data_IF_943990116640
#
_entry.id   IF_943990116640
#
_cell.length_a   1.000
_cell.length_b   1.000
_cell.length_c   1.000
_cell.angle_alpha   90.00
_cell.angle_beta   90.00
_cell.angle_gamma   90.00
#
_symmetry.space_group_name_H-M   'P 1'
#
loop_
_entity.id
_entity.type
_entity.pdbx_description
1 polymer ?
#
# COMPACT_ATOMS: atom_id res chain seq x y z
N UNK A 1 -12.60 10.12 0.79
CA UNK A 1 -12.95 9.43 1.81
C UNK A 1 -13.89 8.09 2.24
N UNK A 2 -14.66 7.95 1.39
CA UNK A 2 -15.97 6.29 1.46
C UNK A 2 -15.30 5.77 0.38
N UNK A 3 -14.58 5.87 -0.16
CA UNK A 3 -13.36 4.74 -1.03
C UNK A 3 -13.00 3.78 -0.28
N UNK A 4 -12.89 1.93 -0.41
CA UNK A 4 -12.20 1.43 0.32
C UNK A 4 -11.15 0.73 -0.45
N UNK A 5 -9.84 1.03 0.13
CA UNK A 5 -8.61 0.98 -0.87
C UNK A 5 -8.27 -0.58 -0.79
N UNK A 6 -8.17 -1.70 -1.65
CA UNK A 6 -7.61 -2.53 -1.76
C UNK A 6 -6.23 -2.97 -2.70
N UNK A 7 -5.21 -3.61 -2.18
CA UNK A 7 -4.05 -4.14 -2.63
C UNK A 7 -4.14 -5.19 -4.26
N UNK A 8 -3.87 -4.69 -4.86
CA UNK A 8 -4.00 -5.21 -6.31
C UNK A 8 -3.36 -6.63 -6.08
N UNK A 9 -3.67 -7.35 -7.05
CA UNK A 9 -2.94 -8.91 -6.99
C UNK A 9 -1.30 -8.60 -7.24
N UNK A 10 -0.53 -8.00 -6.70
CA UNK A 10 1.07 -8.30 -6.75
C UNK A 10 1.43 -9.27 -5.91
N UNK A 11 3.07 -9.57 -5.76
CA UNK A 11 3.41 -10.09 -5.11
C UNK A 11 4.34 -9.45 -3.96
N UNK A 12 4.00 -9.73 -2.58
CA UNK A 12 4.37 -9.07 -1.71
C UNK A 12 5.04 -10.14 -0.37
N UNK A 13 5.66 -9.79 0.44
CA UNK A 13 6.36 -10.77 1.44
C UNK A 13 5.90 -9.80 2.75
N UNK A 14 6.29 -10.89 4.12
CA UNK A 14 6.42 -10.28 5.42
C UNK A 14 7.59 -10.25 5.89
N UNK A 15 8.72 -10.09 6.04
CA UNK A 15 9.93 -10.14 6.35
C UNK A 15 9.96 -10.24 7.85
N UNK A 16 10.84 -10.63 8.87
CA UNK A 16 10.94 -10.70 10.09
C UNK A 16 10.55 -9.65 10.89
N UNK A 17 11.42 -8.94 10.58
CA UNK A 17 11.30 -7.36 11.58
C UNK A 17 9.94 -7.10 10.93
N UNK A 18 8.50 -7.76 10.75
CA UNK A 18 7.22 -7.29 10.61
C UNK A 18 7.02 -6.27 9.12
N UNK A 19 8.55 -5.71 8.74
CA UNK A 19 8.01 -4.78 7.34
C UNK A 19 7.77 -5.62 6.14
N UNK A 20 7.29 -4.83 5.02
CA UNK A 20 6.35 -5.79 3.98
C UNK A 20 7.65 -5.24 3.04
N UNK A 21 8.02 -6.07 1.94
CA UNK A 21 8.81 -5.54 1.02
C UNK A 21 7.95 -6.45 -0.47
N UNK A 22 7.67 -5.38 -1.20
CA UNK A 22 6.92 -5.66 -2.56
C UNK A 22 7.96 -6.36 -3.68
N UNK A 23 7.42 -7.28 -4.34
CA UNK A 23 8.36 -8.25 -5.15
C UNK A 23 7.89 -7.66 -6.59
N UNK A 24 8.73 -6.89 -6.92
CA UNK A 24 8.67 -6.44 -8.33
C UNK A 24 8.90 -7.31 -9.76
N UNK A 25 8.16 -8.08 -10.29
CA UNK A 25 9.11 -8.95 -11.29
C UNK A 25 9.29 -8.29 -12.34
N UNK A 26 10.17 -8.50 -13.06
CA UNK A 26 11.36 -8.49 -14.23
C UNK A 26 9.96 -8.00 -15.47
N UNK A 27 8.67 -8.54 -15.68
CA UNK A 27 7.84 -8.22 -16.70
C UNK A 27 7.22 -6.99 -16.07
N UNK A 28 7.12 -6.59 -15.37
CA UNK A 28 6.83 -5.41 -15.03
C UNK A 28 7.05 -3.86 -15.40
N UNK A 29 7.21 -3.90 -16.48
CA UNK A 29 7.88 -2.98 -17.00
C UNK A 29 6.55 -1.92 -17.18
N UNK A 30 5.73 -2.22 -17.15
CA UNK A 30 4.77 -0.73 -17.06
C UNK A 30 4.24 -0.20 -15.53
N UNK A 31 4.98 -1.02 -14.63
CA UNK A 31 5.13 -0.37 -12.96
C UNK A 31 6.71 0.46 -13.01
N UNK A 32 7.69 -0.15 -13.74
CA UNK A 32 8.91 1.01 -13.65
C UNK A 32 8.74 2.15 -14.50
N UNK A 33 8.05 2.40 -15.36
CA UNK A 33 7.69 3.54 -16.26
C UNK A 33 7.03 4.05 -15.68
N UNK A 34 5.78 3.77 -14.95
CA UNK A 34 5.50 4.94 -13.94
C UNK A 34 5.90 5.79 -12.24
N UNK A 35 7.11 4.51 -12.06
CA UNK A 35 8.14 4.73 -10.90
C UNK A 35 9.04 6.17 -11.48
N UNK A 36 9.17 6.11 -12.93
CA UNK A 36 10.13 6.85 -13.64
C UNK A 36 9.61 8.40 -13.79
N UNK A 37 8.07 8.52 -13.67
CA UNK A 37 7.45 9.31 -13.94
C UNK A 37 7.22 9.89 -12.65
N UNK A 38 6.88 9.43 -11.34
CA UNK A 38 7.12 9.94 -10.51
C UNK A 38 8.40 10.61 -9.86
N UNK A 39 8.33 12.16 -9.55
CA UNK A 39 9.56 12.40 -9.05
C UNK A 39 10.27 11.76 -7.66
N UNK A 40 11.39 11.14 -7.99
CA UNK A 40 11.89 10.02 -7.25
C UNK A 40 11.16 8.75 -6.75
N UNK A 41 12.11 8.08 -7.67
CA UNK A 41 11.42 6.68 -7.11
C UNK A 41 11.24 6.44 -5.57
N UNK A 42 9.58 6.18 -5.27
CA UNK A 42 9.52 5.61 -4.05
C UNK A 42 10.09 5.00 -3.22
N UNK A 43 10.90 4.96 -2.11
CA UNK A 43 11.80 4.12 -1.60
C UNK A 43 11.31 2.53 -1.25
N UNK A 44 9.93 2.69 -1.03
CA UNK A 44 8.76 1.32 -0.93
C UNK A 44 9.11 -0.03 -2.24
N UNK A 45 9.42 0.80 -3.23
CA UNK A 45 9.47 -0.24 -4.86
C UNK A 45 11.13 -0.40 -4.78
N UNK A 46 12.02 -0.23 -4.04
CA UNK A 46 13.34 -0.29 -4.16
C UNK A 46 13.91 -0.86 -2.66
N UNK A 47 13.03 -0.85 -1.98
CA UNK A 47 13.33 -1.77 -0.51
C UNK A 47 12.14 -1.72 0.62
N UNK A 48 12.12 -2.60 1.61
CA UNK A 48 11.30 -3.02 2.29
C UNK A 48 10.99 -1.89 2.66
N UNK A 49 9.43 -2.08 2.84
CA UNK A 49 8.59 -0.73 3.84
C UNK A 49 9.21 -0.31 4.71
N UNK A 50 9.24 0.98 5.32
CA UNK A 50 8.87 1.13 6.78
C UNK A 50 7.81 0.55 7.46
N UNK A 51 7.27 0.82 9.10
CA UNK A 51 7.04 0.10 9.63
C UNK A 51 5.75 1.22 9.83
N UNK A 52 5.78 2.32 8.86
CA UNK A 52 4.50 3.44 8.81
C UNK A 52 3.64 2.80 7.50
N UNK A 53 5.09 2.61 6.48
CA UNK A 53 4.37 2.18 4.93
C UNK A 53 3.74 1.06 4.84
N UNK A 54 4.29 0.12 5.95
CA UNK A 54 3.86 -1.78 5.97
C UNK A 54 2.89 -1.73 6.71
N UNK A 55 2.40 -0.99 7.59
CA UNK A 55 1.16 -1.03 8.13
C UNK A 55 -0.20 -0.21 7.17
N UNK A 56 0.43 0.72 6.42
CA UNK A 56 -0.90 1.26 5.39
C UNK A 56 -0.74 0.31 4.76
N UNK A 57 0.13 -0.76 4.34
CA UNK A 57 -0.14 -1.50 3.10
C UNK A 57 -1.06 -2.32 3.63
N UNK A 58 -0.99 -3.50 5.12
CA UNK A 58 -1.82 -4.34 5.53
C UNK A 58 -3.22 -3.65 5.98
N UNK A 59 -3.63 -2.24 5.96
CA UNK A 59 -4.45 -1.85 6.06
C UNK A 59 -5.40 -1.65 5.00
N UNK A 60 -4.78 -1.69 4.10
CA UNK A 60 -5.58 -1.60 2.39
C UNK A 60 -5.97 -3.08 2.34
N UNK A 61 -7.23 -3.45 3.12
CA UNK A 61 -7.67 -4.88 2.75
C UNK A 61 -8.92 -5.13 1.84
N UNK A 62 -9.28 -3.59 1.98
CA UNK A 62 -10.71 -3.42 1.48
C UNK A 62 -11.99 -3.61 2.23
N UNK A 63 -11.81 -3.79 3.90
CA UNK A 63 -12.15 -3.62 4.68
C UNK A 63 -12.67 -2.21 4.88
N UNK A 64 -11.83 -1.41 5.06
CA UNK A 64 -12.13 0.00 5.80
C UNK A 64 -11.70 0.74 4.65
N UNK A 65 -12.37 2.24 5.09
CA UNK A 65 -12.50 2.93 3.89
C UNK A 65 -11.17 3.84 4.28
N UNK A 66 -11.23 4.87 3.12
CA UNK A 66 -10.09 6.08 3.57
C UNK A 66 -9.73 6.34 4.83
N UNK A 67 -10.97 7.17 5.04
CA UNK A 67 -11.40 7.81 6.94
C UNK A 67 -11.09 6.86 8.11
N UNK A 68 -11.55 5.75 7.61
CA UNK A 68 -10.86 5.25 8.66
C UNK A 68 -9.56 4.74 9.04
N UNK A 69 -9.19 4.37 7.68
CA UNK A 69 -7.63 3.67 8.31
C UNK A 69 -6.86 5.46 8.39
N UNK A 70 -7.09 6.13 7.85
CA UNK A 70 -6.08 7.73 8.37
C UNK A 70 -6.60 7.65 10.21
N UNK A 71 -7.53 7.43 10.41
CA UNK A 71 -7.79 7.18 11.99
C UNK A 71 -7.36 6.27 12.62
N UNK A 72 -7.35 4.79 11.89
CA UNK A 72 -6.15 3.46 12.71
C UNK A 72 -4.52 4.15 12.48
N UNK A 73 -3.78 4.61 11.30
CA UNK A 73 -3.15 5.43 11.60
C UNK A 73 -2.24 6.39 12.29
N UNK A 74 -3.42 6.84 12.23
CA UNK A 74 -3.09 8.42 13.39
C UNK A 74 -3.38 7.53 14.87
N UNK A 75 -4.10 6.60 15.11
CA UNK A 75 -4.01 6.07 16.50
C UNK A 75 -2.69 5.52 16.82
N UNK A 76 -2.21 4.65 15.92
CA UNK A 76 -0.81 4.15 15.73
C UNK A 76 0.51 4.91 15.63
N UNK A 77 0.45 5.98 15.21
CA UNK A 77 1.82 6.44 14.94
C UNK A 77 1.34 8.12 15.46
N UNK A 78 0.39 8.97 15.46
CA UNK A 78 0.41 9.98 16.76
C UNK A 78 0.95 10.95 15.72
N UNK A 79 1.79 11.50 16.26
CA UNK A 79 3.17 13.12 16.31
C UNK A 79 3.85 12.51 14.87
N UNK A 80 4.14 11.23 14.75
CA UNK A 80 5.17 10.86 13.89
C UNK A 80 4.18 10.72 12.28
N UNK A 81 3.27 10.69 12.07
CA UNK A 81 2.39 10.98 10.97
C UNK A 81 2.24 11.75 10.48
N UNK A 82 1.39 13.12 11.65
CA UNK A 82 1.01 14.51 11.67
C UNK A 82 1.18 14.96 10.46
N UNK A 83 0.39 15.85 9.57
CA UNK A 83 -0.93 15.16 9.51
C UNK A 83 -1.24 14.28 8.88
N UNK A 84 -2.15 13.64 9.94
CA UNK A 84 -2.13 12.00 8.83
C UNK A 84 -3.51 11.84 7.74
N UNK A 85 -4.15 12.98 7.65
CA UNK A 85 -5.01 13.23 6.59
C UNK A 85 -4.46 13.14 5.29
N UNK A 86 -3.49 13.98 5.53
CA UNK A 86 -2.40 14.37 4.16
C UNK A 86 -2.01 13.41 3.75
N UNK A 87 -1.27 12.99 4.90
CA UNK A 87 0.25 12.18 4.59
C UNK A 87 -0.29 10.68 4.71
N UNK A 88 -1.59 10.20 4.74
CA UNK A 88 -1.97 8.62 4.31
C UNK A 88 -2.58 9.18 3.25
N UNK A 89 -3.27 10.17 2.50
CA UNK A 89 -3.68 9.99 1.67
C UNK A 89 -3.02 9.97 0.31
N UNK A 90 -2.19 11.46 0.41
CA UNK A 90 -1.20 11.19 -0.46
C UNK A 90 -0.26 9.84 -0.87
N UNK A 91 -0.03 8.99 0.27
CA UNK A 91 0.63 7.63 0.47
C UNK A 91 -0.52 6.94 -0.78
N UNK A 92 -1.56 6.89 -0.43
CA UNK A 92 -2.99 6.05 -0.84
C UNK A 92 -2.76 6.43 -2.32
N UNK A 93 -2.66 7.76 -3.24
CA UNK A 93 -2.42 8.06 -4.28
C UNK A 93 -1.74 7.71 -4.87
N UNK A 94 -0.16 7.66 -4.34
CA UNK A 94 1.05 7.19 -4.62
C UNK A 94 1.25 5.95 -5.07
N UNK A 95 0.42 5.03 -4.31
CA UNK A 95 0.06 3.32 -4.65
C UNK A 95 -0.92 3.36 -5.71
N UNK A 96 -1.93 4.18 -5.51
CA UNK A 96 -2.82 3.93 -7.01
C UNK A 96 -2.14 4.48 -8.29
N UNK A 97 -1.49 5.49 -8.01
CA UNK A 97 -0.14 6.00 -9.26
C UNK A 97 0.56 4.79 -9.97
N UNK A 98 0.58 3.82 -9.00
CA UNK A 98 1.87 2.79 -9.16
C UNK A 98 1.14 1.50 -10.00
N UNK A 99 -0.17 1.51 -9.12
CA UNK A 99 -0.68 0.10 -9.72
C UNK A 99 -1.04 -0.52 -8.40
N UNK A 100 -0.18 -0.45 -7.61
CA UNK A 100 -0.28 -1.08 -6.78
C UNK A 100 -1.46 -1.21 -5.63
N UNK A 101 -2.71 -0.43 -5.74
CA UNK A 101 -3.62 -0.41 -5.16
C UNK A 101 -4.87 0.28 -6.04
N UNK A 102 -5.77 -0.20 -5.49
CA UNK A 102 -7.07 0.37 -6.43
C UNK A 102 -8.04 0.16 -5.07
N UNK A 103 -9.40 1.89 -5.91
CA UNK A 103 -10.53 1.83 -5.11
C UNK A 103 -11.65 1.62 -5.21
N UNK A 104 -12.01 0.58 -4.29
CA UNK A 104 -13.71 -0.34 -4.43
C UNK A 104 -14.06 1.06 -3.64
N UNK A 105 -15.64 1.21 -4.57
CA UNK A 105 -16.68 1.73 -4.04
C UNK A 105 -17.73 1.45 -2.93
N UNK A 106 -17.49 -0.19 -2.60
CA UNK A 106 -17.79 -1.32 -1.54
C UNK A 106 -17.29 -1.80 -0.95
N UNK A 107 -17.62 -1.94 0.41
CA UNK A 107 -16.72 -2.86 1.21
C UNK A 107 -16.68 -4.60 0.78
N UNK A 108 -15.18 -4.70 1.02
CA UNK A 108 -14.68 -6.09 0.33
C UNK A 108 -15.16 -6.62 -0.99
N UNK A 109 -15.33 -5.61 -1.96
CA UNK A 109 -15.53 -5.86 -3.33
C UNK A 109 -14.09 -5.81 -4.11
N UNK A 110 -14.24 -7.26 -3.97
CA UNK A 110 -13.14 -7.58 -4.89
C UNK A 110 -12.94 -8.96 -4.90
N UNK A 111 -12.45 -10.16 -5.88
CA UNK A 111 -12.30 -10.76 -6.44
C UNK A 111 -10.89 -11.41 -6.59
N UNK A 112 -10.06 -10.66 -6.00
CA UNK A 112 -8.25 -11.14 -6.49
C UNK A 112 -7.96 -11.66 -5.00
N UNK A 113 -6.79 -12.93 -5.17
CA UNK A 113 -5.85 -13.00 -3.67
C UNK A 113 -5.03 -11.52 -3.64
N UNK A 114 -4.83 -11.30 -2.35
CA UNK A 114 -4.65 -10.03 -2.18
C UNK A 114 -3.40 -10.07 -0.41
N UNK A 115 -3.63 -11.48 -0.07
CA UNK A 115 -2.47 -11.57 1.04
C UNK A 115 -1.34 -12.00 0.41
N UNK A 116 -0.18 -11.74 1.53
CA UNK A 116 1.44 -12.29 1.52
C UNK A 116 1.94 -13.21 0.36
N UNK A 117 2.13 -13.34 0.19
CA UNK A 117 3.02 -14.66 -1.00
C UNK A 117 3.92 -15.58 0.47
N UNK A 118 3.59 -16.69 0.24
CA UNK A 118 4.24 -17.55 1.70
C UNK A 118 5.58 -17.89 0.88
N UNK A 119 6.47 -16.87 1.56
CA UNK A 119 7.94 -17.50 1.00
C UNK A 119 8.65 -19.00 0.65
N UNK A 120 9.07 -19.06 -0.12
CA UNK A 120 9.49 -19.83 -0.87
C UNK A 120 8.79 -20.76 -2.12
N UNK A 121 7.14 -19.73 -2.21
CA UNK A 121 6.43 -20.50 -3.05
C UNK A 121 6.11 -19.60 -4.32
#
# INVERSE_FOLDING_TARGET
>A
MDMFPVRCEVKWIVLKNGCIEIILDKNLGKIEEKITRIMGAPTFVRRPMDKMNSTLWLLMDGSRNVRKIIEEMDSQFDEMISPAAERVSNSIAQLVELGLVTLATKKDDFDWHIGPNVDGH
#
